data_IF_739649224866
#
_entry.id   IF_739649224866
#
_cell.length_a   1.000
_cell.length_b   1.000
_cell.length_c   1.000
_cell.angle_alpha   90.00
_cell.angle_beta   90.00
_cell.angle_gamma   90.00
#
_symmetry.space_group_name_H-M   'P 1'
#
loop_
_entity.id
_entity.type
_entity.pdbx_description
1 polymer ?
#
# COMPACT_ATOMS: atom_id res chain seq x y z
N UNK A 1 3.31 5.98 6.42
CA UNK A 1 4.77 5.76 5.73
C UNK A 1 4.14 6.37 4.54
N UNK A 2 4.82 7.58 3.49
CA UNK A 2 4.58 7.81 2.65
C UNK A 2 5.91 8.14 1.88
N UNK A 3 6.47 6.91 0.63
CA UNK A 3 7.57 6.83 -0.35
C UNK A 3 7.23 8.17 -1.18
N UNK A 4 8.13 9.20 -1.37
CA UNK A 4 7.78 10.07 -2.66
C UNK A 4 9.62 10.88 -3.30
N UNK A 5 8.81 10.97 -4.50
CA UNK A 5 9.68 12.22 -5.32
C UNK A 5 9.09 13.38 -5.62
N UNK A 6 8.23 14.00 -5.64
CA UNK A 6 7.49 14.76 -5.14
C UNK A 6 6.89 14.87 -6.53
N UNK A 7 6.47 14.18 -7.05
CA UNK A 7 6.01 14.41 -8.48
C UNK A 7 4.83 15.00 -8.79
N UNK A 8 4.45 15.97 -9.69
CA UNK A 8 2.83 16.41 -10.20
C UNK A 8 2.62 15.89 -11.42
N UNK A 9 1.20 16.01 -11.19
CA UNK A 9 0.52 14.86 -12.19
C UNK A 9 -0.18 15.40 -12.18
N UNK A 10 -1.69 15.55 -13.12
CA UNK A 10 -2.87 16.24 -13.76
C UNK A 10 -3.82 14.96 -12.50
N UNK A 11 -4.53 15.16 -12.05
CA UNK A 11 -5.49 15.02 -11.34
C UNK A 11 -7.16 15.82 -11.31
N UNK A 12 -8.03 15.22 -12.05
CA UNK A 12 -9.18 16.07 -12.26
C UNK A 12 -8.97 17.42 -13.27
N UNK A 13 -7.71 17.07 -14.29
CA UNK A 13 -7.72 18.71 -14.89
C UNK A 13 -6.47 19.37 -14.07
N UNK A 14 -6.30 19.35 -13.23
CA UNK A 14 -5.73 19.96 -12.12
C UNK A 14 -4.39 19.65 -11.94
N UNK A 15 -3.04 20.33 -12.17
CA UNK A 15 -1.40 20.04 -12.22
C UNK A 15 -0.99 20.10 -10.79
N UNK A 16 -1.25 18.57 -9.90
CA UNK A 16 -1.18 18.28 -8.63
C UNK A 16 0.08 17.77 -7.91
N UNK A 17 0.44 17.99 -7.18
CA UNK A 17 1.62 17.70 -6.37
C UNK A 17 0.88 16.42 -5.74
N UNK A 18 0.89 15.06 -5.91
CA UNK A 18 0.84 13.85 -5.46
C UNK A 18 1.05 13.68 -3.74
N UNK A 19 2.09 13.74 -3.67
CA UNK A 19 2.30 13.72 -1.76
C UNK A 19 1.49 14.56 -1.39
N UNK A 20 1.75 16.23 -1.77
CA UNK A 20 0.74 16.87 -0.88
C UNK A 20 -0.34 16.71 -0.96
N UNK A 21 -1.52 16.42 -2.23
CA UNK A 21 -3.08 15.87 -2.03
C UNK A 21 -2.99 14.43 -1.07
N UNK A 22 -2.31 13.60 -0.89
CA UNK A 22 -2.28 12.75 -0.22
C UNK A 22 -2.54 13.16 1.23
N UNK A 23 -1.12 13.80 1.53
CA UNK A 23 -1.34 14.38 3.32
C UNK A 23 -2.41 15.47 3.85
N UNK A 24 -2.50 15.79 2.61
CA UNK A 24 -3.66 17.18 2.79
C UNK A 24 -4.91 15.73 2.95
N UNK A 25 -5.64 14.84 2.02
CA UNK A 25 -6.52 14.22 2.35
C UNK A 25 -6.43 13.45 3.35
N UNK A 26 -5.67 12.76 4.64
CA UNK A 26 -5.04 12.39 5.56
C UNK A 26 -5.20 13.36 6.44
N UNK A 27 -5.00 14.19 6.62
CA UNK A 27 -5.28 15.43 7.50
C UNK A 27 -6.58 16.47 7.73
N UNK A 28 -7.36 16.40 6.77
CA UNK A 28 -8.54 16.63 6.25
C UNK A 28 -9.50 15.72 6.60
N UNK A 29 -9.60 14.51 6.43
CA UNK A 29 -10.62 13.41 6.08
C UNK A 29 -10.31 12.33 7.24
N UNK A 30 -8.89 12.20 7.75
CA UNK A 30 -9.19 11.36 8.53
C UNK A 30 -9.43 11.35 10.07
N UNK A 31 -10.40 10.50 10.64
CA UNK A 31 -11.32 10.49 12.04
C UNK A 31 -10.20 10.45 13.37
N UNK A 32 -9.49 9.04 13.35
CA UNK A 32 -8.14 8.97 14.20
C UNK A 32 -7.15 9.85 14.03
N UNK A 33 -7.15 10.27 15.09
CA UNK A 33 -6.38 11.30 15.69
C UNK A 33 -5.25 11.10 16.18
N UNK A 34 -4.64 9.64 16.56
CA UNK A 34 -3.21 9.83 17.30
C UNK A 34 -2.39 9.00 15.93
N UNK A 35 -2.17 9.73 15.30
CA UNK A 35 -0.99 9.02 14.03
C UNK A 35 0.38 9.97 14.00
N UNK A 36 1.05 9.96 13.41
CA UNK A 36 2.16 10.55 13.09
C UNK A 36 2.28 10.44 11.48
N UNK A 37 2.76 11.49 10.42
CA UNK A 37 2.84 10.99 8.84
C UNK A 37 4.44 11.19 8.75
N UNK A 38 4.70 9.88 8.12
CA UNK A 38 6.08 10.00 7.66
C UNK A 38 6.44 10.03 6.67
N UNK A 39 7.24 11.25 5.43
CA UNK A 39 7.39 11.17 4.24
C UNK A 39 8.73 11.25 3.80
N UNK A 40 9.31 9.56 3.42
CA UNK A 40 10.34 9.99 3.05
C UNK A 40 10.35 10.33 1.26
N UNK A 41 11.53 11.35 1.17
CA UNK A 41 11.98 12.28 0.37
C UNK A 41 13.24 11.49 -0.26
N UNK A 42 13.23 11.99 -1.81
CA UNK A 42 14.61 11.24 -2.32
C UNK A 42 15.62 12.45 -2.47
N UNK A 43 16.56 12.40 -2.69
CA UNK A 43 17.52 14.00 -2.64
C UNK A 43 17.30 15.29 -3.42
N UNK A 44 16.43 14.90 -4.87
CA UNK A 44 16.13 15.66 -5.50
C UNK A 44 15.03 15.92 -5.90
N UNK A 45 13.92 15.60 -4.60
CA UNK A 45 12.33 16.18 -3.97
C UNK A 45 12.88 17.99 -3.93
N UNK A 46 11.79 18.63 -4.78
CA UNK A 46 12.14 19.97 -4.47
C UNK A 46 11.71 20.05 -3.21
N UNK A 47 12.12 21.46 -2.58
CA UNK A 47 12.40 21.94 -1.69
C UNK A 47 11.43 22.66 -0.91
N UNK A 48 10.55 23.32 -2.34
CA UNK A 48 8.93 23.77 -2.45
C UNK A 48 7.87 22.86 -1.69
N UNK A 49 8.53 21.83 -2.17
CA UNK A 49 7.39 20.11 -1.78
C UNK A 49 7.44 20.02 -0.01
N UNK A 50 8.67 20.09 0.05
CA UNK A 50 8.80 19.28 1.93
C UNK A 50 8.76 20.62 2.60
N UNK A 51 8.55 22.41 2.08
CA UNK A 51 7.95 23.21 3.23
C UNK A 51 6.26 22.94 2.91
N UNK A 52 6.04 22.61 2.04
CA UNK A 52 4.38 23.09 1.57
C UNK A 52 4.08 21.72 2.23
N UNK A 53 4.41 20.16 2.52
CA UNK A 53 4.59 19.17 3.33
C UNK A 53 4.35 19.98 5.11
N UNK A 54 5.29 20.54 5.55
CA UNK A 54 5.67 20.96 6.67
C UNK A 54 4.32 22.43 7.00
N UNK A 55 3.66 22.84 6.27
CA UNK A 55 2.84 23.87 6.29
C UNK A 55 1.21 23.37 6.47
N UNK A 56 1.22 22.03 5.76
CA UNK A 56 0.37 21.51 5.77
C UNK A 56 -0.36 20.50 7.06
N UNK A 57 0.86 20.15 7.00
CA UNK A 57 0.86 18.82 8.36
C UNK A 57 2.00 19.40 9.25
N UNK A 58 1.85 20.47 10.31
CA UNK A 58 3.25 21.20 10.93
C UNK A 58 3.39 20.09 12.44
N UNK A 59 2.73 19.74 12.77
CA UNK A 59 2.69 18.90 13.89
C UNK A 59 2.85 17.18 14.18
N UNK A 60 2.61 16.70 13.03
CA UNK A 60 2.69 15.16 12.98
C UNK A 60 3.24 15.09 11.76
N UNK A 61 3.60 15.82 10.83
CA UNK A 61 4.51 15.53 9.83
C UNK A 61 6.18 15.51 10.22
N UNK A 62 7.36 14.37 10.26
CA UNK A 62 8.17 13.97 9.84
C UNK A 62 9.01 14.00 8.55
N UNK A 63 9.96 14.46 7.84
CA UNK A 63 10.78 14.29 6.95
C UNK A 63 11.81 13.22 6.84
N UNK A 64 12.31 12.52 6.31
CA UNK A 64 12.93 11.69 5.92
C UNK A 64 13.61 11.52 4.82
N UNK A 65 15.22 11.74 4.49
CA UNK A 65 15.83 11.70 3.39
C UNK A 65 16.41 10.29 3.07
N UNK A 66 16.21 10.20 1.96
CA UNK A 66 16.52 9.22 1.14
C UNK A 66 17.53 9.27 -0.01
N UNK A 67 18.95 8.94 0.59
CA UNK A 67 20.28 9.54 -0.11
C UNK A 67 21.13 8.13 -1.38
N UNK A 68 20.12 7.30 -1.28
CA UNK A 68 20.67 5.86 -1.96
C UNK A 68 19.71 5.67 -3.76
N UNK A 69 20.32 5.14 -4.31
CA UNK A 69 20.27 4.64 -5.48
C UNK A 69 18.47 3.89 -5.62
N UNK A 70 17.58 4.57 -6.24
CA UNK A 70 16.20 4.09 -5.66
C UNK A 70 16.10 2.49 -5.49
N UNK A 71 15.46 2.68 -4.60
CA UNK A 71 15.19 1.14 -4.20
C UNK A 71 13.57 1.11 -3.20
N UNK A 72 12.54 0.80 -3.67
CA UNK A 72 11.19 1.25 -2.90
C UNK A 72 11.04 0.54 -1.78
N UNK A 73 11.50 -0.93 -1.97
CA UNK A 73 11.36 -1.31 -0.92
C UNK A 73 12.74 -0.91 0.97
N UNK A 74 13.72 -0.77 0.25
CA UNK A 74 14.99 0.89 1.23
C UNK A 74 14.20 1.49 1.31
N UNK A 75 13.59 2.03 0.75
CA UNK A 75 12.69 3.69 1.24
C UNK A 75 11.84 3.42 2.00
N UNK A 76 11.42 2.62 1.64
CA UNK A 76 9.75 2.31 2.98
C UNK A 76 10.34 1.37 4.08
N UNK A 77 11.56 0.68 3.97
CA UNK A 77 11.97 0.10 5.20
C UNK A 77 12.51 1.27 5.97
N UNK A 78 13.37 2.12 5.74
CA UNK A 78 13.41 3.81 6.11
C UNK A 78 12.49 4.14 6.57
N UNK A 79 11.69 4.47 6.13
CA UNK A 79 10.13 4.99 6.68
C UNK A 79 9.78 4.41 8.00
N UNK A 80 9.73 3.29 7.98
CA UNK A 80 9.11 2.39 8.90
C UNK A 80 9.91 2.08 10.29
N UNK A 81 11.47 1.91 10.23
CA UNK A 81 12.16 2.40 10.97
C UNK A 81 12.25 4.19 12.08
N UNK A 82 11.98 4.91 11.01
CA UNK A 82 12.11 6.22 11.44
C UNK A 82 10.88 6.48 12.72
N UNK A 83 9.82 5.31 12.55
CA UNK A 83 8.96 5.62 13.82
C UNK A 83 9.26 4.54 14.86
N UNK A 84 8.48 4.83 16.04
CA UNK A 84 8.20 3.64 16.83
C UNK A 84 6.75 3.07 17.04
N UNK A 85 5.64 3.73 16.26
CA UNK A 85 4.69 3.09 16.39
C UNK A 85 4.24 2.04 15.93
N UNK A 86 3.93 0.63 17.02
CA UNK A 86 3.26 -0.54 16.94
C UNK A 86 2.88 -0.76 15.66
N UNK A 87 1.89 -0.35 14.78
CA UNK A 87 0.85 -0.74 13.57
C UNK A 87 1.43 0.49 12.39
N UNK A 88 1.61 0.32 11.69
CA UNK A 88 2.08 1.73 10.67
C UNK A 88 1.54 1.30 9.71
N UNK A 89 1.46 2.11 8.04
CA UNK A 89 0.54 2.01 7.16
C UNK A 89 2.25 2.79 6.14
N UNK A 90 2.06 1.03 4.99
CA UNK A 90 2.63 1.87 4.09
C UNK A 90 1.53 2.18 2.88
N UNK A 91 1.72 3.63 2.41
CA UNK A 91 1.37 4.44 1.95
C UNK A 91 1.66 4.78 0.41
N UNK A 92 1.14 4.96 -0.69
CA UNK A 92 1.84 5.67 -2.01
C UNK A 92 1.49 6.76 -2.09
N UNK A 93 2.43 7.86 -2.88
CA UNK A 93 2.20 9.15 -2.58
C UNK A 93 0.76 10.08 -3.89
N UNK A 94 0.52 8.71 -4.29
CA UNK A 94 -0.48 9.23 -5.33
C UNK A 94 -2.13 8.00 -5.07
N UNK A 95 -2.38 8.16 -3.25
CA UNK A 95 -3.13 8.16 -3.03
C UNK A 95 -4.10 9.53 -2.75
N UNK A 96 -5.49 8.77 -2.30
CA UNK A 96 -6.58 9.74 -1.84
C UNK A 96 -7.24 9.46 -0.60
N UNK A 97 -7.70 9.98 0.57
CA UNK A 97 -8.76 9.42 1.18
C UNK A 97 -10.10 9.50 1.39
N UNK A 98 -10.59 8.17 1.15
CA UNK A 98 -12.46 8.13 1.12
C UNK A 98 -12.96 8.00 1.84
N UNK A 99 -13.00 7.23 2.93
CA UNK A 99 -13.72 6.81 4.10
C UNK A 99 -12.95 7.65 5.32
N UNK A 100 -13.71 8.24 5.85
CA UNK A 100 -12.91 8.82 6.83
C UNK A 100 -12.52 7.83 8.25
N UNK A 101 -12.78 7.07 8.47
CA UNK A 101 -12.99 6.10 9.40
C UNK A 101 -11.72 4.81 8.64
N UNK A 102 -11.05 5.13 7.86
CA UNK A 102 -10.62 4.15 7.08
C UNK A 102 -9.45 3.45 7.96
N UNK A 103 -8.70 4.50 9.44
CA UNK A 103 -7.74 3.40 10.02
C UNK A 103 -8.09 3.18 11.04
N UNK A 104 -9.51 3.44 11.44
CA UNK A 104 -10.28 2.69 12.84
C UNK A 104 -10.69 1.26 12.24
N UNK A 105 -11.44 1.19 11.18
CA UNK A 105 -11.58 0.47 10.18
C UNK A 105 -10.46 -0.90 10.07
N UNK A 106 -9.51 -0.42 9.34
CA UNK A 106 -8.42 -1.76 9.53
C UNK A 106 -7.76 -1.59 10.65
N UNK A 107 -7.39 -1.26 11.93
CA UNK A 107 -7.07 -1.35 12.98
C UNK A 107 -8.32 -1.74 13.68
N UNK A 108 -9.26 -2.52 13.69
CA UNK A 108 -10.37 -3.15 14.47
C UNK A 108 -9.51 -4.74 13.68
N UNK A 109 -8.96 -4.86 12.74
CA UNK A 109 -8.40 -5.94 12.47
C UNK A 109 -7.64 -7.01 12.56
N UNK A 110 -6.67 -5.43 13.12
CA UNK A 110 -5.17 -5.74 13.60
C UNK A 110 -5.44 -6.18 15.31
N UNK A 111 -6.76 -6.07 15.84
CA UNK A 111 -6.80 -6.55 17.37
C UNK A 111 -6.92 -7.99 17.42
N UNK A 112 -6.98 -9.02 15.72
CA UNK A 112 -6.78 -10.46 16.19
C UNK A 112 -5.25 -10.29 16.26
N UNK A 113 -4.86 -10.87 17.12
CA UNK A 113 -3.15 -11.07 17.34
C UNK A 113 -2.68 -11.85 15.98
N UNK A 114 -3.10 -13.03 15.68
CA UNK A 114 -2.64 -13.39 14.24
C UNK A 114 -3.10 -12.53 13.01
N UNK A 115 -3.35 -11.54 12.92
CA UNK A 115 -3.64 -10.67 12.08
C UNK A 115 -2.64 -10.05 11.68
N UNK A 116 -1.21 -9.56 10.62
CA UNK A 116 -0.53 -9.26 10.66
C UNK A 116 -0.54 -8.02 9.76
N UNK A 117 -1.80 -7.83 8.58
CA UNK A 117 -1.26 -6.92 7.82
C UNK A 117 -3.14 -6.96 7.08
N UNK A 118 -3.33 -5.58 6.40
CA UNK A 118 -5.13 -5.33 6.25
C UNK A 118 -4.63 -4.35 5.36
N UNK A 119 -5.35 -4.47 4.18
CA UNK A 119 -5.60 -3.68 3.27
C UNK A 119 -6.92 -3.32 3.01
N UNK A 120 -6.90 -1.64 2.02
CA UNK A 120 -8.38 -0.91 1.99
C UNK A 120 -8.82 -1.87 0.38
N UNK A 121 -10.10 -1.38 0.00
CA UNK A 121 -10.56 -1.09 -0.97
C UNK A 121 -9.73 -0.12 -1.77
N UNK A 122 -9.39 0.19 -3.10
CA UNK A 122 -8.58 0.73 -3.40
C UNK A 122 -9.85 0.75 -4.49
N UNK A 123 -9.45 2.58 -5.32
CA UNK A 123 -10.25 2.76 -6.43
C UNK A 123 -9.36 3.75 -7.50
N UNK A 124 -9.48 3.20 -8.63
CA UNK A 124 -8.80 3.96 -10.14
C UNK A 124 -9.77 5.65 -9.75
N UNK A 125 -9.26 6.52 -10.58
CA UNK A 125 -9.98 7.96 -10.68
C UNK A 125 -11.18 8.02 -11.13
N UNK A 126 -11.54 6.94 -12.14
CA UNK A 126 -13.10 6.78 -12.98
C UNK A 126 -13.74 5.98 -11.75
N UNK A 127 -13.50 5.71 -9.84
CA UNK A 127 -14.12 4.88 -9.49
C UNK A 127 -14.60 3.36 -9.38
N UNK A 128 -13.75 2.57 -10.22
CA UNK A 128 -13.68 1.41 -10.77
C UNK A 128 -12.93 0.79 -9.70
N UNK A 129 -12.77 -0.23 -9.53
CA UNK A 129 -11.34 -1.43 -8.48
C UNK A 129 -10.36 -0.98 -9.28
N UNK A 130 -9.73 -0.58 -8.26
CA UNK A 130 -8.02 -0.82 -8.52
C UNK A 130 -7.57 -1.86 -7.98
N UNK A 131 -7.64 -2.34 -6.60
CA UNK A 131 -7.63 -3.57 -6.04
C UNK A 131 -8.84 -3.98 -5.21
N UNK A 132 -8.75 -5.49 -4.65
CA UNK A 132 -9.75 -5.91 -3.86
C UNK A 132 -8.78 -7.13 -2.94
N UNK A 133 -7.35 -6.58 -2.53
CA UNK A 133 -6.74 -7.88 -2.30
C UNK A 133 -6.10 -8.39 -3.21
N UNK A 134 -5.46 -9.24 -3.27
CA UNK A 134 -4.48 -9.60 -4.32
C UNK A 134 -5.19 -11.23 -4.91
N UNK A 135 -5.14 -11.63 -6.06
CA UNK A 135 -5.29 -13.07 -5.94
C UNK A 135 -3.78 -12.89 -7.24
N UNK A 136 -3.35 -14.65 -6.95
CA UNK A 136 -2.11 -14.92 -7.22
C UNK A 136 -2.23 -16.09 -8.68
N UNK A 137 -3.52 -16.65 -8.72
CA UNK A 137 -4.19 -17.58 -10.37
C UNK A 137 -4.74 -16.33 -11.21
N UNK A 138 -4.09 -16.54 -12.42
CA UNK A 138 -3.10 -17.17 -12.95
C UNK A 138 -1.81 -16.75 -12.71
N UNK A 139 -1.73 -15.39 -11.82
CA UNK A 139 0.19 -15.03 -11.12
C UNK A 139 -0.29 -13.65 -10.46
N UNK A 140 0.31 -13.05 -9.72
CA UNK A 140 0.30 -12.57 -8.87
C UNK A 140 -0.53 -11.32 -9.60
N UNK A 141 -1.59 -10.49 -8.83
CA UNK A 141 -2.54 -9.51 -10.02
C UNK A 141 -3.58 -8.82 -8.78
N UNK A 142 -3.72 -7.49 -8.88
CA UNK A 142 -5.02 -6.84 -7.80
C UNK A 142 -6.16 -7.31 -8.57
N UNK A 143 -7.00 -8.03 -7.70
CA UNK A 143 -7.83 -8.87 -8.22
C UNK A 143 -9.31 -7.77 -7.68
N UNK A 144 -10.07 -8.09 -9.33
CA UNK A 144 -11.27 -7.26 -8.93
C UNK A 144 -10.78 -6.14 -9.71
N UNK A 145 -9.49 -5.87 -10.70
CA UNK A 145 -9.02 -4.84 -11.29
C UNK A 145 -10.06 -4.24 -12.19
N UNK A 146 -10.07 -2.98 -12.32
CA UNK A 146 -11.13 -2.47 -13.68
C UNK A 146 -12.54 -2.83 -13.47
N UNK A 147 -12.95 -3.68 -12.24
CA UNK A 147 -14.42 -3.88 -12.54
C UNK A 147 -15.14 -2.93 -11.43
N UNK A 148 -16.74 -2.69 -11.56
CA UNK A 148 -17.39 -1.89 -10.95
C UNK A 148 -17.13 -2.22 -9.49
N UNK A 149 -16.90 -0.46 -8.79
CA UNK A 149 -17.07 -1.01 -7.19
C UNK A 149 -18.72 -1.19 -6.86
N UNK A 150 -19.58 -0.53 -7.61
CA UNK A 150 -20.98 -1.38 -7.11
C UNK A 150 -21.09 -2.71 -7.13
N UNK A 151 -20.38 -3.44 -8.39
CA UNK A 151 -20.73 -4.71 -7.78
C UNK A 151 -20.68 -5.27 -6.38
N UNK A 152 -21.60 -6.44 -6.22
CA UNK A 152 -21.15 -7.39 -5.18
C UNK A 152 -19.94 -8.37 -5.16
N UNK A 153 -19.66 -8.64 -6.29
CA UNK A 153 -18.43 -10.13 -6.88
C UNK A 153 -19.25 -11.48 -6.56
N UNK A 154 -18.62 -12.09 -6.94
CA UNK A 154 -19.56 -13.62 -6.49
C UNK A 154 -19.40 -13.87 -5.22
N UNK A 155 -20.60 -14.37 -5.17
CA UNK A 155 -21.56 -14.79 -3.39
C UNK A 155 -21.03 -13.69 -2.49
N UNK A 156 -20.99 -12.45 -3.43
CA UNK A 156 -20.64 -11.20 -2.28
C UNK A 156 -19.51 -11.00 -1.89
N UNK A 157 -18.36 -11.72 -2.42
CA UNK A 157 -17.02 -11.17 -1.99
C UNK A 157 -16.76 -10.08 -1.77
N UNK A 158 -17.07 -9.39 -2.88
CA UNK A 158 -17.02 -7.28 -2.70
C UNK A 158 -17.66 -6.30 -1.20
N UNK A 159 -18.45 -7.00 -0.42
CA UNK A 159 -18.95 -6.85 0.58
C UNK A 159 -18.76 -6.89 1.85
N UNK A 160 -17.60 -8.02 1.70
CA UNK A 160 -17.33 -8.88 2.99
C UNK A 160 -15.73 -8.43 3.16
N UNK A 161 -15.99 -8.20 4.63
CA UNK A 161 -13.81 -8.45 4.48
C UNK A 161 -13.63 -10.31 4.75
N UNK A 162 -12.39 -10.53 4.65
CA UNK A 162 -11.84 -11.45 4.01
C UNK A 162 -10.44 -12.13 4.13
N UNK A 163 -10.36 -12.98 4.22
CA UNK A 163 -8.84 -13.27 3.86
C UNK A 163 -8.42 -13.74 2.44
N UNK A 164 -7.23 -13.16 2.51
CA UNK A 164 -6.46 -12.51 0.87
C UNK A 164 -5.17 -13.12 0.73
N UNK A 165 -4.26 -13.94 0.21
CA UNK A 165 -3.14 -14.07 -0.48
C UNK A 165 -2.42 -13.10 -0.34
N UNK A 166 -2.53 -11.77 -0.10
CA UNK A 166 -2.13 -10.53 -0.09
C UNK A 166 -2.71 -9.07 -0.53
N UNK A 167 -2.17 -8.24 -0.38
CA UNK A 167 -2.77 -6.88 -0.14
C UNK A 167 -1.73 -5.97 -1.13
N UNK A 168 -2.03 -4.85 -1.90
CA UNK A 168 -1.23 -4.44 -2.53
C UNK A 168 -0.25 -2.95 -1.48
N UNK A 169 0.79 -3.20 -1.39
CA UNK A 169 1.60 -1.80 -1.06
C UNK A 169 1.48 -0.69 -1.58
N UNK A 170 0.29 -0.28 -2.28
CA UNK A 170 0.09 1.09 -2.54
C UNK A 170 -0.66 1.61 -1.26
N UNK A 171 -1.43 1.00 -0.11
CA UNK A 171 -2.08 1.35 1.20
C UNK A 171 -1.55 -0.23 1.34
N UNK A 172 -1.23 -0.62 2.72
CA UNK A 172 -1.12 -1.55 3.90
C UNK A 172 -0.59 -1.37 4.78
N UNK A 173 -1.89 -1.74 6.01
CA UNK A 173 -1.80 -0.95 7.06
C UNK A 173 -1.05 -3.03 7.84
N UNK A 174 0.00 -2.60 8.70
CA UNK A 174 1.03 -3.85 8.88
C UNK A 174 1.28 -3.16 10.49
N UNK A 175 1.20 -4.53 11.05
CA UNK A 175 1.70 -4.79 13.05
C UNK A 175 3.41 -4.88 12.68
N UNK A 176 4.05 -3.79 13.10
CA UNK A 176 5.51 -3.83 13.09
C UNK A 176 6.17 -5.03 13.84
N UNK A 177 5.72 -5.71 14.78
CA UNK A 177 6.33 -6.84 15.00
C UNK A 177 6.26 -7.91 13.85
N UNK A 178 5.34 -8.24 13.48
CA UNK A 178 5.13 -9.21 12.53
C UNK A 178 6.20 -8.47 11.03
N UNK A 179 6.08 -7.59 10.85
CA UNK A 179 6.94 -6.85 9.87
C UNK A 179 8.49 -7.05 10.08
N UNK A 180 8.83 -7.02 11.40
CA UNK A 180 10.14 -7.24 11.41
C UNK A 180 10.83 -8.89 11.89
N UNK A 181 10.26 -9.36 12.50
CA UNK A 181 10.05 -10.50 12.64
C UNK A 181 10.28 -11.49 11.06
N UNK A 182 9.30 -11.31 10.19
CA UNK A 182 9.85 -11.68 8.26
C UNK A 182 11.06 -10.68 7.70
N UNK A 183 11.82 -9.78 8.39
CA UNK A 183 12.78 -9.06 7.95
C UNK A 183 12.53 -7.84 6.79
N UNK A 184 11.05 -7.39 7.14
CA UNK A 184 10.51 -5.85 6.47
C UNK A 184 10.50 -6.06 4.83
N UNK A 185 10.47 -5.32 4.08
CA UNK A 185 10.79 -5.97 2.42
C UNK A 185 11.81 -5.93 1.89
N UNK A 186 12.07 -7.08 1.58
CA UNK A 186 13.30 -7.29 0.33
C UNK A 186 13.46 -6.01 -0.45
N UNK A 187 15.10 -5.75 -0.21
CA UNK A 187 15.49 -5.21 -0.96
C UNK A 187 15.84 -5.85 -2.41
N UNK A 188 15.93 -6.77 -2.76
CA UNK A 188 15.74 -7.29 -3.94
C UNK A 188 14.72 -7.51 -4.66
N UNK A 189 13.62 -6.99 -3.87
CA UNK A 189 12.74 -6.28 -5.10
C UNK A 189 12.61 -4.62 -5.07
N UNK A 190 13.16 -4.34 -5.77
CA UNK A 190 13.35 -2.97 -6.17
C UNK A 190 12.36 -2.23 -6.11
N UNK A 191 11.07 -2.70 -6.65
CA UNK A 191 10.18 -2.15 -7.76
C UNK A 191 8.81 -3.10 -7.54
N UNK A 192 8.76 -4.49 -8.34
CA UNK A 192 7.30 -5.32 -8.26
C UNK A 192 7.65 -6.22 -7.19
N UNK A 193 6.58 -7.10 -6.89
CA UNK A 193 6.67 -7.74 -5.98
C UNK A 193 7.15 -7.80 -4.65
N UNK A 194 7.00 -6.92 -4.58
CA UNK A 194 7.83 -6.54 -2.69
C UNK A 194 6.77 -6.86 -1.88
N UNK A 195 5.59 -6.32 -2.39
CA UNK A 195 4.06 -6.71 -1.63
C UNK A 195 4.22 -7.98 -2.09
N UNK A 196 3.60 -8.62 -2.68
CA UNK A 196 3.49 -10.25 -3.07
C UNK A 196 4.62 -11.19 -1.72
N UNK A 197 5.82 -10.65 -1.58
CA UNK A 197 7.06 -10.85 -1.08
C UNK A 197 7.14 -10.96 0.23
N UNK A 198 6.44 -9.94 0.83
CA UNK A 198 6.16 -9.74 2.13
C UNK A 198 5.15 -10.47 2.70
N UNK A 199 3.69 -10.69 1.80
CA UNK A 199 2.32 -11.09 1.87
C UNK A 199 2.63 -12.82 2.54
N UNK A 200 3.84 -13.60 1.26
CA UNK A 200 4.19 -14.78 1.32
C UNK A 200 5.02 -14.98 2.52
N UNK A 201 6.10 -13.96 2.99
CA UNK A 201 6.54 -14.41 4.71
C UNK A 201 5.98 -13.96 5.39
N UNK A 202 4.73 -13.21 5.49
CA UNK A 202 3.91 -13.42 6.54
C UNK A 202 3.22 -14.68 7.10
N UNK A 203 2.49 -15.22 5.86
CA UNK A 203 1.96 -16.10 5.57
C UNK A 203 2.44 -17.64 6.03
N UNK A 204 3.80 -17.38 5.68
CA UNK A 204 5.00 -18.63 6.39
C UNK A 204 5.45 -18.63 7.70
N UNK A 205 5.06 -17.68 8.32
CA UNK A 205 5.28 -17.31 10.02
C UNK A 205 3.75 -17.48 10.49
N UNK A 206 2.57 -17.97 9.57
CA UNK A 206 1.46 -18.38 10.60
C UNK A 206 0.36 -17.21 10.39
N UNK A 207 0.85 -16.37 10.01
CA UNK A 207 -0.25 -14.83 9.99
C UNK A 207 -0.62 -14.74 9.04
N UNK A 208 -2.10 -14.03 9.19
CA UNK A 208 -3.54 -13.74 8.12
C UNK A 208 -3.11 -12.65 7.86
N UNK A 209 -3.41 -12.39 6.58
CA UNK A 209 -3.73 -11.50 5.79
C UNK A 209 -4.92 -10.64 5.32
N UNK A 210 -5.57 -9.55 6.02
CA UNK A 210 -7.28 -9.18 5.45
C UNK A 210 -7.32 -8.15 4.83
N UNK A 211 -8.09 -8.26 3.98
CA UNK A 211 -8.71 -7.44 2.84
C UNK A 211 -10.28 -7.00 3.05
N UNK A 212 -10.33 -5.49 3.42
CA UNK A 212 -11.54 -5.13 3.56
C UNK A 212 -12.38 -3.78 2.91
N UNK A 213 -13.77 -4.17 2.26
CA UNK A 213 -14.48 -3.39 1.57
C UNK A 213 -14.81 -2.22 1.90
N UNK A 214 -14.85 -2.05 3.47
CA UNK A 214 -15.23 -0.90 4.35
C UNK A 214 -14.09 0.40 4.60
N UNK A 215 -13.23 0.32 4.45
CA UNK A 215 -11.76 1.30 4.19
C UNK A 215 -11.70 1.27 2.71
N UNK A 216 -11.91 2.76 2.23
CA UNK A 216 -11.86 2.90 0.73
C UNK A 216 -10.64 4.24 0.83
N UNK A 217 -9.96 4.21 -0.23
CA UNK A 217 -9.12 4.97 -1.01
C UNK A 217 -9.10 5.20 -2.14
N UNK A 218 -8.57 6.25 -3.56
CA UNK A 218 -8.22 5.95 -4.35
C UNK A 218 -6.82 6.17 -4.63
N UNK A 219 -6.32 5.51 -5.42
CA UNK A 219 -5.20 5.03 -5.79
C UNK A 219 -4.87 5.23 -7.20
N UNK A 220 -4.37 6.43 -7.98
CA UNK A 220 -4.31 7.02 -9.26
C UNK A 220 -3.84 6.57 -10.36
N UNK A 221 -3.06 5.24 -9.84
CA UNK A 221 -1.56 4.87 -11.17
C UNK A 221 -1.29 6.11 -11.65
N UNK A 222 -0.62 6.81 -11.08
CA UNK A 222 -0.04 7.95 -11.55
C UNK A 222 1.17 7.73 -12.42
N UNK A 223 1.40 6.56 -12.20
CA UNK A 223 3.01 5.67 -12.22
C UNK A 223 3.67 6.87 -12.98
N UNK A 224 4.82 6.88 -12.55
CA UNK A 224 6.06 8.38 -13.18
C UNK A 224 6.77 6.93 -13.04
N UNK A 225 6.39 5.47 -13.74
CA UNK A 225 7.23 4.54 -14.18
C UNK A 225 6.15 3.65 -14.57
N UNK A 226 7.00 2.81 -16.09
CA UNK A 226 6.04 1.64 -16.82
C UNK A 226 5.52 0.69 -16.05
N UNK A 227 4.09 -0.17 -15.79
CA UNK A 227 3.82 -0.89 -15.26
C UNK A 227 4.25 -2.59 -16.04
N UNK A 228 5.45 -2.17 -16.52
CA UNK A 228 5.35 -3.96 -17.11
C UNK A 228 6.75 -4.47 -15.80
N UNK A 229 5.97 -5.42 -15.30
CA UNK A 229 6.78 -6.42 -14.77
C UNK A 229 7.67 -6.65 -15.79
N UNK A 230 9.41 -7.02 -15.54
CA UNK A 230 10.54 -7.70 -16.31
C UNK A 230 10.71 -8.85 -16.57
N UNK A 231 11.76 -9.80 -17.20
CA UNK A 231 11.20 -10.81 -17.15
C UNK A 231 12.20 -11.33 -15.76
N UNK A 232 13.30 -10.29 -15.67
CA UNK A 232 14.22 -10.51 -14.44
C UNK A 232 13.76 -10.24 -13.12
N UNK A 233 12.42 -9.48 -12.92
CA UNK A 233 11.87 -9.46 -11.79
C UNK A 233 10.69 -10.48 -11.59
N UNK A 234 10.55 -11.35 -12.48
CA UNK A 234 9.30 -12.64 -13.14
C UNK A 234 10.29 -13.77 -12.53
N UNK A 235 10.84 -13.88 -13.30
CA UNK A 235 12.44 -14.73 -12.76
C UNK A 235 12.93 -14.67 -11.29
N UNK A 236 12.99 -13.61 -10.74
CA UNK A 236 13.77 -13.73 -9.18
C UNK A 236 12.64 -13.98 -8.66
N UNK A 237 11.21 -13.64 -8.50
CA UNK A 237 10.07 -13.88 -7.59
C UNK A 237 9.89 -15.27 -7.59
N UNK A 238 10.07 -16.04 -8.96
CA UNK A 238 9.99 -17.18 -9.37
C UNK A 238 10.73 -18.23 -8.57
N UNK A 239 11.94 -18.00 -8.88
CA UNK A 239 13.49 -18.54 -8.11
C UNK A 239 13.00 -18.73 -6.33
N UNK A 240 12.40 -17.30 -6.54
CA UNK A 240 12.55 -17.19 -4.39
C UNK A 240 10.82 -18.51 -3.96
N UNK A 241 9.86 -18.37 -4.58
CA UNK A 241 8.97 -19.08 -4.21
C UNK A 241 8.02 -19.66 -5.10
N UNK A 242 8.97 -20.58 -6.44
CA UNK A 242 8.25 -21.43 -7.14
C UNK A 242 6.76 -21.57 -7.44
N UNK A 243 6.01 -22.08 -7.69
CA UNK A 243 4.89 -22.60 -8.03
C UNK A 243 3.96 -21.77 -7.69
N UNK A 244 4.44 -20.94 -5.86
CA UNK A 244 3.39 -20.27 -5.08
C UNK A 244 2.81 -19.11 -5.49
N UNK A 245 3.45 -18.48 -6.51
CA UNK A 245 3.19 -17.31 -7.19
C UNK A 245 2.36 -17.60 -8.28
N UNK A 246 1.52 -18.79 -8.80
CA UNK A 246 0.75 -19.61 -9.49
C UNK A 246 -0.79 -19.69 -8.82
N UNK A 247 -0.68 -19.78 -7.88
CA UNK A 247 -1.45 -20.77 -7.10
C UNK A 247 -2.12 -19.63 -5.93
N UNK A 248 -3.46 -19.78 -5.55
CA UNK A 248 -4.13 -19.05 -4.57
C UNK A 248 -5.10 -19.79 -3.59
N UNK A 249 -4.80 -19.78 -2.36
CA UNK A 249 -5.89 -20.71 -1.82
C UNK A 249 -7.23 -19.67 -1.13
N UNK A 250 -7.55 -18.83 -1.43
CA UNK A 250 -8.59 -17.99 -0.54
C UNK A 250 -9.49 -17.17 -2.46
N UNK A 251 -9.07 -17.39 -3.21
CA UNK A 251 -9.53 -16.70 -4.46
C UNK A 251 -9.14 -18.24 -5.59
N UNK A 252 -10.19 -18.91 -5.58
CA UNK A 252 -10.25 -20.06 -6.17
C UNK A 252 -11.67 -20.20 -7.12
N UNK A 253 -11.17 -19.42 -8.09
CA UNK A 253 -12.26 -19.46 -9.23
C UNK A 253 -12.59 -20.39 -9.85
N UNK A 254 -13.65 -21.14 -9.95
CA UNK A 254 -14.13 -22.65 -10.71
C UNK A 254 -14.04 -22.38 -11.86
#
# INVERSE_FOLDING_TARGET
MIPTCGTKKPLFGIDTCLVLNAVESIEQKTSYKNFEIIVVVDTNTPEEVTAELQRVSPTRLKIVQYNKKFNFSDKCNLGVVSSDAPIFVLLNDDTEVISNDWLETMLSYLQEPDVAMVGPMLLLLDGRIQSAGHSHTPRPHNFYNGQSSKEIGENGILRLARECSGVTGACAMIRRTAYFEVGGLSNIFPLSFNDVDLSFKLMDHGYRIIWTPFARLFHFETASRPKIVTPEELELITNRWGNRIYTDDYCRIQ
#
